data_IF_657166441249
#
_entry.id   IF_657166441249
#
_cell.length_a   1.000
_cell.length_b   1.000
_cell.length_c   1.000
_cell.angle_alpha   90.00
_cell.angle_beta   90.00
_cell.angle_gamma   90.00
#
_symmetry.space_group_name_H-M   'P 1'
#
loop_
_entity.id
_entity.type
_entity.pdbx_description
1 polymer ?
#
# COMPACT_ATOMS: atom_id res chain seq x y z
N UNK A 1 16.08 8.88 30.15
CA UNK A 1 15.84 10.07 29.29
C UNK A 1 15.56 9.72 28.16
N UNK A 2 14.80 9.61 27.53
CA UNK A 2 14.66 8.66 26.25
C UNK A 2 15.31 9.36 25.05
N UNK A 3 15.93 9.38 24.43
CA UNK A 3 16.85 10.13 23.62
C UNK A 3 15.77 10.35 22.15
N UNK A 4 15.07 11.72 22.33
CA UNK A 4 14.26 11.73 21.23
C UNK A 4 15.01 11.96 19.26
N UNK A 5 14.70 11.28 18.89
CA UNK A 5 15.26 10.98 17.55
C UNK A 5 14.28 12.29 16.44
N UNK A 6 15.53 13.34 16.10
CA UNK A 6 15.04 14.33 15.12
C UNK A 6 15.77 13.93 13.97
N UNK A 7 14.66 13.80 12.82
CA UNK A 7 15.17 13.90 11.42
C UNK A 7 15.25 14.99 10.56
N UNK A 8 15.56 15.74 9.70
CA UNK A 8 15.54 16.70 8.74
C UNK A 8 16.53 17.72 9.29
N UNK A 9 16.24 19.00 9.03
CA UNK A 9 16.81 20.04 8.95
C UNK A 9 15.59 21.47 8.88
N UNK A 10 15.92 22.42 9.83
CA UNK A 10 15.36 24.12 8.84
C UNK A 10 13.79 23.82 9.40
N UNK A 11 12.55 23.92 8.53
CA UNK A 11 11.55 24.05 8.22
C UNK A 11 11.14 22.54 8.25
N UNK A 12 11.59 21.36 7.80
CA UNK A 12 11.64 19.75 7.49
C UNK A 12 12.23 18.96 8.87
N UNK A 13 12.48 19.43 10.10
CA UNK A 13 12.62 19.13 11.15
C UNK A 13 11.92 17.94 11.36
N UNK A 14 11.37 17.19 12.15
CA UNK A 14 10.59 15.99 12.24
C UNK A 14 11.23 15.46 13.22
N UNK A 15 10.35 15.22 14.38
CA UNK A 15 10.47 14.00 15.40
C UNK A 15 9.91 12.76 15.53
N UNK A 16 10.57 11.54 15.75
CA UNK A 16 10.21 10.09 15.75
C UNK A 16 9.31 10.34 17.29
N UNK A 17 8.41 9.87 16.74
CA UNK A 17 7.28 9.36 17.49
C UNK A 17 7.48 8.01 18.02
N UNK A 18 7.92 7.52 19.13
CA UNK A 18 7.97 6.15 19.33
C UNK A 18 6.64 5.44 20.01
N UNK A 19 6.44 4.66 19.68
CA UNK A 19 5.21 3.73 19.68
C UNK A 19 3.74 4.40 19.35
N UNK A 20 4.00 5.23 18.38
CA UNK A 20 2.53 5.19 17.39
C UNK A 20 2.53 4.03 16.52
N UNK A 21 1.20 4.06 16.47
CA UNK A 21 0.50 3.00 15.79
C UNK A 21 0.78 1.41 16.52
N UNK A 22 0.20 1.63 18.04
CA UNK A 22 0.25 0.24 18.53
C UNK A 22 -0.88 -0.92 17.82
N UNK A 23 -0.47 -1.85 17.78
CA UNK A 23 -1.30 -3.20 17.17
C UNK A 23 -1.91 -4.12 18.34
N UNK A 24 -3.05 -3.95 17.84
CA UNK A 24 -3.81 -5.57 18.84
C UNK A 24 -2.96 -6.20 18.72
N UNK A 25 -2.98 -7.43 19.70
CA UNK A 25 -3.15 -8.31 20.36
C UNK A 25 -2.43 -9.36 18.79
N UNK A 26 -1.94 -9.85 18.62
CA UNK A 26 -1.73 -10.98 17.17
C UNK A 26 -1.69 -10.41 16.05
N UNK A 27 -1.67 -9.08 16.13
CA UNK A 27 -1.54 -8.46 14.47
C UNK A 27 -0.30 -8.20 14.07
N UNK A 28 -0.04 -8.04 12.74
CA UNK A 28 1.32 -7.71 12.72
C UNK A 28 1.52 -6.56 11.22
N UNK A 29 2.45 -5.73 11.46
CA UNK A 29 2.65 -5.04 9.94
C UNK A 29 3.86 -5.49 9.38
N UNK A 30 3.62 -6.13 7.74
CA UNK A 30 4.31 -6.91 6.98
C UNK A 30 4.68 -5.67 6.18
N UNK A 31 5.97 -5.52 5.40
CA UNK A 31 6.29 -4.60 4.66
C UNK A 31 5.33 -3.86 3.95
N UNK A 32 5.21 -2.44 4.79
CA UNK A 32 4.29 -1.67 4.16
C UNK A 32 4.71 -1.10 3.32
N UNK A 33 3.63 -1.38 2.28
CA UNK A 33 3.63 -1.01 0.55
C UNK A 33 3.58 0.44 0.18
N UNK A 34 2.47 0.79 1.10
CA UNK A 34 1.97 2.62 1.13
C UNK A 34 1.01 2.96 2.07
N UNK A 35 0.76 4.56 2.17
CA UNK A 35 0.70 4.86 3.49
C UNK A 35 -0.07 6.22 2.91
N UNK A 36 -1.29 6.35 3.53
CA UNK A 36 -2.33 7.36 2.63
C UNK A 36 -3.00 8.12 4.19
N UNK A 37 -3.16 8.98 4.05
CA UNK A 37 -4.00 9.90 5.06
C UNK A 37 -5.24 10.69 4.64
N UNK A 38 -6.58 10.90 4.72
CA UNK A 38 -7.78 11.32 4.95
C UNK A 38 -7.73 12.55 4.65
N UNK A 39 -9.10 13.51 5.21
CA UNK A 39 -9.29 14.81 5.15
C UNK A 39 -9.46 14.92 7.20
N UNK A 40 -9.62 13.75 7.30
CA UNK A 40 -10.17 13.35 9.15
C UNK A 40 -8.44 13.16 10.14
N UNK A 41 -7.45 13.16 9.15
CA UNK A 41 -5.88 13.06 9.37
C UNK A 41 -6.26 11.10 10.21
N UNK A 42 -7.07 10.54 9.08
CA UNK A 42 -6.91 9.07 10.06
C UNK A 42 -6.13 8.53 8.53
N UNK A 43 -5.00 7.42 9.46
CA UNK A 43 -4.06 7.16 8.68
C UNK A 43 -4.09 5.51 8.34
N UNK A 44 -4.06 5.23 6.75
CA UNK A 44 -4.23 4.25 6.08
C UNK A 44 -2.80 3.37 6.07
N UNK A 45 -2.67 2.52 6.37
CA UNK A 45 -1.21 1.42 6.50
C UNK A 45 -1.71 0.48 5.24
N UNK A 46 -1.41 0.24 4.07
CA UNK A 46 -1.70 -0.63 2.86
C UNK A 46 -0.36 -1.58 3.17
N UNK A 47 0.03 -3.18 4.02
CA UNK A 47 1.08 -3.94 4.01
C UNK A 47 0.34 -5.26 4.02
N UNK A 48 1.55 -6.28 3.74
CA UNK A 48 1.63 -7.53 3.19
C UNK A 48 1.08 -8.45 4.59
N UNK A 49 0.20 -7.82 5.90
CA UNK A 49 -0.11 -9.23 6.12
C UNK A 49 -1.89 -9.59 5.72
N UNK A 50 -1.62 -10.61 7.34
CA UNK A 50 -3.16 -11.01 7.35
C UNK A 50 -4.39 -9.39 7.31
N UNK A 51 -4.03 -8.24 7.48
CA UNK A 51 -4.63 -6.91 7.72
C UNK A 51 -3.85 -6.38 6.69
N UNK A 52 -4.45 -6.38 5.57
CA UNK A 52 -3.73 -5.98 4.18
C UNK A 52 -4.18 -4.32 4.37
N UNK A 53 -4.87 -3.49 4.86
CA UNK A 53 -5.44 -2.25 5.10
C UNK A 53 -5.91 -2.37 6.74
N UNK A 54 -4.80 -1.40 7.29
CA UNK A 54 -4.87 -1.31 8.91
C UNK A 54 -5.18 0.53 8.74
N UNK A 55 -6.08 0.49 9.33
CA UNK A 55 -6.62 2.28 9.63
C UNK A 55 -6.52 2.89 11.05
N UNK A 56 -5.63 3.48 11.09
CA UNK A 56 -5.11 4.53 12.36
C UNK A 56 -5.95 5.71 12.59
N UNK A 57 -6.31 6.20 13.91
CA UNK A 57 -6.89 7.50 13.85
C UNK A 57 -5.43 8.40 14.04
N UNK A 58 -5.60 9.44 14.04
CA UNK A 58 -4.35 11.03 13.93
C UNK A 58 -3.70 10.02 15.27
N UNK A 59 -4.10 9.77 16.76
CA UNK A 59 -3.22 9.51 17.82
C UNK A 59 -2.37 7.78 17.27
N UNK A 60 -2.81 7.34 16.74
CA UNK A 60 -2.43 6.11 16.29
C UNK A 60 -2.54 4.77 16.62
N UNK A 61 -4.28 5.18 17.40
CA UNK A 61 -4.73 4.18 17.66
C UNK A 61 -5.93 3.52 16.62
N UNK A 62 -5.63 2.53 17.01
CA UNK A 62 -5.94 1.01 15.92
C UNK A 62 -7.64 1.36 15.75
N UNK A 63 -8.03 1.78 14.67
CA UNK A 63 -9.83 2.18 14.23
C UNK A 63 -10.72 0.66 13.50
N UNK A 64 -9.53 0.18 13.01
CA UNK A 64 -10.14 -1.29 11.78
C UNK A 64 -9.16 -1.67 10.84
N UNK A 65 -9.48 -2.97 10.33
CA UNK A 65 -8.75 -3.25 9.00
C UNK A 65 -9.82 -4.06 7.97
N UNK A 66 -9.51 -3.71 6.85
CA UNK A 66 -10.25 -4.71 5.90
C UNK A 66 -9.40 -4.86 4.18
N UNK A 67 -9.54 -5.29 3.75
CA UNK A 67 -9.11 -6.27 2.50
C UNK A 67 -8.47 -7.23 3.03
N UNK A 68 -8.89 -8.15 3.49
CA UNK A 68 -8.32 -9.88 3.77
C UNK A 68 -8.43 -10.55 2.52
N UNK A 69 -9.85 -10.40 1.94
CA UNK A 69 -10.42 -11.10 0.53
C UNK A 69 -9.61 -10.76 -0.65
N UNK A 70 -9.69 -9.30 -0.53
CA UNK A 70 -9.30 -8.71 -1.72
C UNK A 70 -8.03 -8.11 -2.71
N UNK A 71 -7.15 -8.57 -1.33
CA UNK A 71 -5.71 -7.89 -2.13
C UNK A 71 -4.90 -9.34 -1.94
N UNK A 72 -3.42 -9.41 -2.93
CA UNK A 72 -2.75 -10.84 -2.62
C UNK A 72 -1.86 -10.34 -2.47
N UNK A 73 -0.94 -9.39 -3.13
CA UNK A 73 -0.16 -8.43 -2.34
C UNK A 73 0.60 -6.74 -2.32
N UNK A 74 -0.35 -5.96 -1.66
CA UNK A 74 -0.08 -5.03 -1.46
C UNK A 74 1.03 -4.01 -1.98
N UNK A 75 1.11 -2.95 -2.43
CA UNK A 75 2.09 -1.63 -3.05
C UNK A 75 1.61 -0.59 -2.95
N UNK A 76 0.69 -0.38 -3.49
CA UNK A 76 0.74 1.67 -3.07
C UNK A 76 -0.53 1.71 -2.72
N UNK A 77 -0.89 2.60 -2.47
CA UNK A 77 -2.36 3.66 -1.55
C UNK A 77 -1.98 5.05 -1.68
N UNK A 78 -3.30 5.54 -2.39
CA UNK A 78 -3.15 6.77 -2.57
C UNK A 78 -4.66 7.51 -1.79
N UNK A 79 -5.30 8.29 -1.60
CA UNK A 79 -6.20 8.58 -1.32
C UNK A 79 -6.54 10.46 -2.27
N UNK A 80 -7.57 9.89 -3.34
CA UNK A 80 -7.92 10.77 -4.33
C UNK A 80 -8.39 12.26 -4.00
N UNK A 81 -8.50 13.45 -4.56
CA UNK A 81 -9.21 14.45 -4.06
C UNK A 81 -11.06 14.38 -4.18
N UNK A 82 -11.29 12.75 -4.37
CA UNK A 82 -12.61 12.60 -4.35
C UNK A 82 -13.08 12.25 -3.17
N UNK A 83 -12.00 11.65 -2.41
CA UNK A 83 -11.52 11.32 -1.09
C UNK A 83 -12.25 9.54 -1.40
N UNK A 84 -12.03 9.31 -2.15
CA UNK A 84 -11.54 7.42 -2.53
C UNK A 84 -10.04 7.00 -2.38
N UNK A 85 -10.16 6.16 -1.70
CA UNK A 85 -8.59 5.18 -1.75
C UNK A 85 -8.32 4.45 -3.20
N UNK A 86 -7.48 4.43 -3.80
CA UNK A 86 -6.56 4.15 -4.78
C UNK A 86 -5.53 3.07 -4.46
N UNK A 87 -5.66 1.41 -4.40
CA UNK A 87 -5.00 0.55 -4.01
C UNK A 87 -4.64 -0.32 -5.18
N UNK A 88 -2.93 0.04 -5.23
CA UNK A 88 -2.24 -1.14 -5.88
C UNK A 88 -2.04 -2.15 -5.48
N UNK A 89 -2.04 -3.46 -6.51
CA UNK A 89 -1.63 -5.17 -5.90
C UNK A 89 -0.91 -5.34 -7.38
N UNK A 90 0.28 -5.61 -7.01
CA UNK A 90 1.40 -5.96 -8.03
C UNK A 90 1.27 -7.70 -7.66
N UNK A 91 0.55 -8.09 -7.14
CA UNK A 91 0.41 -9.75 -7.35
C UNK A 91 -0.66 -10.08 -7.77
N UNK A 92 -1.51 -9.70 -8.20
CA UNK A 92 -2.77 -9.85 -9.44
C UNK A 92 -2.81 -9.03 -10.26
N UNK A 93 -2.00 -7.79 -10.60
CA UNK A 93 -1.88 -6.61 -11.44
C UNK A 93 -3.01 -5.33 -11.73
N UNK A 94 -3.75 -5.61 -10.36
CA UNK A 94 -4.64 -4.60 -10.66
C UNK A 94 -4.24 -3.39 -10.09
N UNK A 95 -5.26 -2.61 -10.46
CA UNK A 95 -5.38 -1.06 -9.32
C UNK A 95 -7.14 -1.09 -8.89
N UNK A 96 -7.36 -0.96 -8.11
CA UNK A 96 -8.56 -0.47 -7.54
C UNK A 96 -8.67 0.89 -6.84
N UNK A 97 -9.85 1.05 -6.82
CA UNK A 97 -10.53 2.14 -6.59
C UNK A 97 -11.41 1.47 -5.47
N UNK A 98 -11.64 2.39 -3.84
CA UNK A 98 -12.24 1.91 -3.02
C UNK A 98 -12.76 3.09 -2.46
N UNK A 99 -13.99 2.67 -1.50
CA UNK A 99 -14.31 3.38 -0.44
C UNK A 99 -13.31 3.41 1.15
N UNK A 100 -13.68 4.67 1.79
CA UNK A 100 -12.37 4.31 2.86
C UNK A 100 -12.48 3.24 3.99
N UNK A 101 -14.00 2.36 3.44
CA UNK A 101 -14.14 1.29 4.25
C UNK A 101 -14.34 -0.02 3.57
N UNK A 102 -13.28 -0.13 2.79
CA UNK A 102 -13.02 -0.74 1.95
C UNK A 102 -14.20 -1.49 0.63
N UNK A 103 -15.38 -1.15 0.40
CA UNK A 103 -16.02 -1.38 -0.84
C UNK A 103 -15.51 -1.24 -1.72
N UNK A 104 -15.41 -1.97 -2.86
CA UNK A 104 -14.95 -2.08 -3.81
C UNK A 104 -15.26 -1.37 -4.81
N UNK A 105 -15.38 -0.04 -5.86
CA UNK A 105 -16.00 0.77 -6.65
C UNK A 105 -15.76 0.13 -8.12
N UNK A 106 -14.09 0.20 -8.34
CA UNK A 106 -13.70 0.11 -9.18
C UNK A 106 -12.65 -0.80 -9.80
N UNK A 107 -12.33 -1.81 -10.47
CA UNK A 107 -11.09 -2.50 -10.50
C UNK A 107 -10.15 -2.06 -12.05
N UNK A 108 -9.04 -1.88 -12.23
CA UNK A 108 -8.01 -1.66 -13.21
C UNK A 108 -7.62 -2.72 -13.67
N UNK A 109 -7.04 -3.67 -14.64
CA UNK A 109 -6.56 -4.52 -14.99
C UNK A 109 -7.61 -5.34 -14.78
N UNK A 110 -6.41 -6.84 -15.25
CA UNK A 110 -7.36 -8.65 -14.95
C UNK A 110 -6.48 -8.96 -14.04
N UNK A 111 -7.31 -9.40 -12.83
CA UNK A 111 -6.57 -10.63 -12.12
C UNK A 111 -5.73 -11.53 -12.28
N UNK A 112 -4.89 -11.61 -12.27
CA UNK A 112 -3.79 -12.82 -12.16
C UNK A 112 -2.94 -12.76 -13.98
N UNK A 113 -3.53 -11.85 -14.74
CA UNK A 113 -2.89 -11.60 -16.21
C UNK A 113 -2.29 -10.29 -16.07
N UNK A 114 -0.61 -10.67 -15.70
CA UNK A 114 -0.36 -9.67 -16.35
C UNK A 114 0.19 -8.99 -17.72
N UNK A 115 0.23 -7.96 -18.17
CA UNK A 115 0.49 -7.83 -19.63
C UNK A 115 1.89 -8.41 -19.98
N UNK A 116 2.38 -8.68 -21.00
CA UNK A 116 4.14 -9.02 -21.44
C UNK A 116 4.80 -7.52 -20.62
N UNK A 117 6.13 -7.95 -20.76
CA UNK A 117 7.32 -7.39 -19.99
C UNK A 117 7.22 -6.17 -21.22
N UNK A 118 7.31 -4.73 -20.81
CA UNK A 118 7.12 -3.51 -22.16
C UNK A 118 6.42 -3.94 -23.37
N UNK A 119 5.16 -4.58 -23.33
CA UNK A 119 4.36 -4.53 -24.27
C UNK A 119 4.10 -2.99 -25.08
N UNK A 120 4.19 -2.25 -24.50
CA UNK A 120 3.39 -0.92 -24.55
C UNK A 120 2.27 -1.05 -25.20
N UNK A 121 1.23 -1.85 -24.84
CA UNK A 121 0.28 -2.16 -24.90
C UNK A 121 -0.60 -1.18 -23.98
N UNK A 122 -1.50 -0.22 -24.32
CA UNK A 122 -2.40 0.91 -24.20
C UNK A 122 -3.13 0.24 -22.98
N UNK A 123 -3.33 -1.12 -22.94
CA UNK A 123 -4.52 -1.98 -22.00
C UNK A 123 -3.58 -2.32 -21.00
N UNK A 124 -2.45 -2.60 -20.97
CA UNK A 124 -1.80 -3.27 -19.91
C UNK A 124 -1.25 -2.33 -18.81
N UNK A 125 -2.28 -2.29 -18.00
CA UNK A 125 -2.70 -1.26 -16.90
C UNK A 125 -1.66 -1.33 -15.41
N UNK A 126 -0.47 -2.86 -15.42
CA UNK A 126 0.00 -2.59 -14.41
C UNK A 126 1.31 -3.23 -15.03
N UNK A 127 2.40 -2.64 -14.31
CA UNK A 127 3.87 -3.16 -14.96
C UNK A 127 3.68 -4.14 -14.12
N UNK A 128 4.59 -5.42 -14.48
CA UNK A 128 5.01 -6.69 -13.68
C UNK A 128 6.31 -6.20 -12.75
N UNK A 129 5.99 -5.86 -11.46
CA UNK A 129 6.75 -5.88 -10.87
C UNK A 129 7.65 -7.00 -10.62
N UNK A 130 9.17 -6.45 -10.45
CA UNK A 130 9.96 -8.52 -10.49
C UNK A 130 9.64 -9.28 -9.94
N UNK A 131 8.83 -10.23 -10.29
CA UNK A 131 8.86 -11.60 -9.49
C UNK A 131 10.11 -11.93 -10.14
N UNK A 132 11.51 -12.12 -8.80
CA UNK A 132 12.46 -12.60 -8.86
C UNK A 132 12.35 -14.24 -9.15
N UNK A 133 11.95 -14.44 -10.68
CA UNK A 133 12.08 -15.59 -11.06
C UNK A 133 13.60 -15.33 -12.04
N UNK A 134 14.26 -15.89 -11.54
CA UNK A 134 15.65 -16.79 -12.65
C UNK A 134 15.25 -16.68 -13.98
N UNK A 135 14.68 -15.60 -14.91
CA UNK A 135 15.00 -15.87 -16.73
C UNK A 135 16.90 -15.42 -16.70
N UNK A 136 17.34 -16.08 -17.12
CA UNK A 136 18.58 -16.46 -17.78
C UNK A 136 18.23 -14.51 -19.01
N UNK A 137 19.59 -14.01 -19.15
CA UNK A 137 19.32 -12.51 -20.20
C UNK A 137 19.75 -13.33 -21.52
N UNK A 138 18.93 -12.75 -23.03
CA UNK A 138 19.26 -13.80 -23.98
C UNK A 138 20.71 -13.16 -24.23
N UNK A 139 21.31 -14.30 -24.36
CA UNK A 139 22.38 -14.21 -25.29
C UNK A 139 22.47 -13.04 -26.27
N UNK A 140 23.36 -11.90 -26.06
CA UNK A 140 23.91 -11.03 -27.41
C UNK A 140 24.44 -11.97 -28.44
N UNK A 141 24.18 -12.16 -29.52
CA UNK A 141 24.88 -12.71 -31.08
C UNK A 141 25.21 -11.50 -31.59
#
# INVERSE_FOLDING_TARGET
MTKRVQLGSGEYAYEVAEGWGALPDGWVMNDVGGVAVDRADRVYVFNRSDHPMIVFDRDGAVLGSWGEDIFTHPHGAHIGPDDFIYCTDDGDHTVRKCTLDGKVLLELGSPGKPAPYMSGDPFCRCTPCHSSSNRPLPSKT
#
